data_IF_368349930058
#
_entry.id   IF_368349930058
#
_cell.length_a   1.000
_cell.length_b   1.000
_cell.length_c   1.000
_cell.angle_alpha   90.00
_cell.angle_beta   90.00
_cell.angle_gamma   90.00
#
_symmetry.space_group_name_H-M   'P 1'
#
loop_
_entity.id
_entity.type
_entity.pdbx_description
1 polymer ?
#
# COMPACT_ATOMS: atom_id res chain seq x y z
N UNK A 1 12.78 -15.48 -13.03
CA UNK A 1 11.40 -16.39 -12.40
C UNK A 1 10.54 -16.88 -13.77
N UNK A 2 9.93 -18.44 -13.59
CA UNK A 2 8.88 -18.48 -14.87
C UNK A 2 7.89 -18.03 -14.28
N UNK A 3 6.91 -17.30 -15.20
CA UNK A 3 5.73 -16.32 -15.45
C UNK A 3 4.96 -17.44 -15.44
N UNK A 4 5.16 -18.61 -14.77
CA UNK A 4 3.72 -19.47 -14.81
C UNK A 4 2.39 -19.13 -14.30
N UNK A 5 1.64 -18.70 -15.62
CA UNK A 5 0.60 -18.18 -14.86
C UNK A 5 -0.45 -19.31 -14.33
N UNK A 6 -0.70 -20.32 -15.21
CA UNK A 6 -1.23 -21.44 -14.44
C UNK A 6 -1.25 -21.47 -12.87
N UNK A 7 -0.20 -22.20 -12.70
CA UNK A 7 0.50 -21.84 -11.11
C UNK A 7 0.60 -21.10 -10.09
N UNK A 8 0.65 -19.75 -10.51
CA UNK A 8 0.43 -18.65 -9.84
C UNK A 8 -1.07 -18.83 -9.62
N UNK A 9 -2.05 -18.62 -10.48
CA UNK A 9 -3.71 -19.31 -10.26
C UNK A 9 -3.74 -19.90 -9.25
N UNK A 10 -3.26 -21.38 -9.35
CA UNK A 10 -3.34 -22.22 -8.63
C UNK A 10 -2.89 -22.51 -7.22
N UNK A 11 -1.99 -21.35 -6.96
CA UNK A 11 -1.36 -21.56 -5.75
C UNK A 11 -2.27 -20.35 -4.99
N UNK A 12 -3.05 -19.46 -5.98
CA UNK A 12 -3.56 -18.50 -5.00
C UNK A 12 -5.29 -17.78 -5.11
N UNK A 13 -5.88 -19.09 -5.54
CA UNK A 13 -7.05 -19.66 -5.85
C UNK A 13 -7.48 -20.65 -4.26
N UNK A 14 -8.28 -19.27 -3.46
CA UNK A 14 -8.68 -19.76 -2.41
C UNK A 14 -10.14 -20.30 -2.63
N UNK A 15 -10.44 -21.79 -1.35
CA UNK A 15 -11.87 -21.59 -1.68
C UNK A 15 -12.82 -20.10 -2.47
N UNK A 16 -14.13 -20.70 -2.68
CA UNK A 16 -15.22 -19.97 -3.03
C UNK A 16 -15.67 -18.81 -2.01
N UNK A 17 -15.29 -19.24 -1.15
CA UNK A 17 -15.67 -18.82 0.04
C UNK A 17 -15.82 -16.84 0.60
N UNK A 18 -16.30 -15.98 0.68
CA UNK A 18 -16.07 -14.74 0.74
C UNK A 18 -15.36 -14.45 2.24
N UNK A 19 -14.00 -13.90 1.34
CA UNK A 19 -13.01 -13.91 2.64
C UNK A 19 -14.08 -12.14 3.60
N UNK A 20 -13.43 -12.46 5.03
CA UNK A 20 -13.60 -11.42 6.67
C UNK A 20 -12.26 -10.53 6.80
N UNK A 21 -12.83 -9.40 6.89
CA UNK A 21 -12.01 -8.76 7.86
C UNK A 21 -11.67 -8.91 8.73
N UNK A 22 -10.60 -9.70 9.61
CA UNK A 22 -10.01 -9.75 11.13
C UNK A 22 -10.31 -8.95 11.53
N UNK A 23 -10.80 -9.40 12.66
CA UNK A 23 -10.96 -8.49 14.12
C UNK A 23 -9.72 -7.44 14.79
N UNK A 24 -9.41 -6.32 15.02
CA UNK A 24 -8.43 -5.20 15.46
C UNK A 24 -7.71 -6.08 16.22
N UNK A 25 -8.10 -7.37 16.68
CA UNK A 25 -7.55 -7.75 18.00
C UNK A 25 -6.80 -8.68 17.31
N UNK A 26 -6.80 -8.89 16.22
CA UNK A 26 -5.94 -10.42 15.34
C UNK A 26 -5.15 -9.24 14.69
N UNK A 27 -5.13 -8.37 14.71
CA UNK A 27 -4.27 -7.15 13.54
C UNK A 27 -2.94 -6.53 14.18
N UNK A 28 -1.52 -6.62 13.66
CA UNK A 28 -0.86 -5.93 14.06
C UNK A 28 -0.60 -4.65 13.68
N UNK A 29 -1.15 -3.77 15.47
CA UNK A 29 -0.96 -2.63 14.93
C UNK A 29 0.14 -1.72 15.62
N UNK A 30 0.35 -0.40 15.43
CA UNK A 30 1.83 -0.45 15.67
C UNK A 30 1.63 0.88 16.75
N UNK A 31 0.50 1.13 17.68
CA UNK A 31 0.18 2.17 18.74
C UNK A 31 1.11 2.72 19.63
N UNK A 32 1.79 1.87 20.10
CA UNK A 32 2.83 1.65 21.27
C UNK A 32 3.93 0.99 20.78
N UNK A 33 4.17 0.17 19.93
CA UNK A 33 5.41 -0.54 19.15
C UNK A 33 6.23 0.33 18.63
N UNK A 34 7.59 -0.15 18.69
CA UNK A 34 8.64 -0.05 17.66
C UNK A 34 7.82 -0.70 15.78
N UNK A 35 8.07 0.42 14.94
CA UNK A 35 7.77 -0.07 13.71
C UNK A 35 8.91 -0.90 13.26
N UNK A 36 8.74 -2.28 12.48
CA UNK A 36 9.93 -2.97 11.66
C UNK A 36 10.45 -2.76 10.60
N UNK A 37 11.77 -3.06 10.77
CA UNK A 37 12.54 -2.80 9.93
C UNK A 37 12.81 -4.04 8.86
N UNK A 38 13.11 -4.02 7.82
CA UNK A 38 12.85 -2.91 7.16
C UNK A 38 11.38 -2.70 6.47
N UNK A 39 10.80 -1.40 6.37
CA UNK A 39 9.59 -0.87 6.05
C UNK A 39 8.86 -0.37 5.07
N UNK A 40 7.69 -0.62 4.02
CA UNK A 40 7.40 -0.08 3.30
C UNK A 40 6.21 1.24 3.54
N UNK A 41 6.35 1.88 3.02
CA UNK A 41 5.15 3.23 3.55
C UNK A 41 4.14 3.20 1.82
N UNK A 42 3.01 2.87 2.97
CA UNK A 42 1.30 2.91 2.10
C UNK A 42 1.15 4.44 1.68
N UNK A 43 0.61 4.78 0.45
CA UNK A 43 -0.03 6.00 0.00
C UNK A 43 -0.90 6.77 1.47
N UNK A 44 -1.47 6.06 2.22
CA UNK A 44 -2.30 6.15 3.22
C UNK A 44 -1.02 7.06 4.31
N UNK A 45 0.37 6.86 4.45
CA UNK A 45 0.82 7.73 5.28
C UNK A 45 1.14 8.90 5.29
N UNK A 46 1.79 8.80 3.21
CA UNK A 46 2.73 10.48 2.99
C UNK A 46 0.76 11.14 3.30
N UNK A 47 -0.28 11.12 3.01
CA UNK A 47 -1.74 11.59 2.88
C UNK A 47 -2.04 12.45 4.16
N UNK A 48 -1.83 11.20 5.50
CA UNK A 48 -1.44 11.64 6.90
C UNK A 48 -1.02 12.37 7.22
N UNK A 49 0.47 12.57 6.76
CA UNK A 49 1.47 13.38 7.06
C UNK A 49 1.51 14.45 6.36
N UNK A 50 0.56 14.98 5.19
CA UNK A 50 0.65 15.77 4.78
C UNK A 50 -0.71 16.53 5.75
N UNK A 51 -1.45 15.77 5.86
CA UNK A 51 -3.21 16.14 6.42
C UNK A 51 -2.65 16.41 8.37
N UNK A 52 -1.19 16.16 8.79
CA UNK A 52 -1.06 16.32 10.13
C UNK A 52 -1.88 15.42 10.82
N UNK A 53 -2.11 14.19 10.86
CA UNK A 53 -3.22 13.21 11.22
C UNK A 53 -2.09 12.27 11.85
N UNK A 54 -1.34 12.43 11.88
CA UNK A 54 -0.33 11.08 12.69
C UNK A 54 -0.74 11.30 14.01
N UNK A 55 -0.31 10.40 15.10
CA UNK A 55 -0.23 10.66 16.28
C UNK A 55 1.64 10.64 16.81
N UNK A 56 1.61 11.49 17.97
CA UNK A 56 3.39 12.07 18.62
C UNK A 56 3.80 10.74 18.48
N UNK A 57 3.73 9.53 18.52
CA UNK A 57 4.05 8.20 18.43
C UNK A 57 4.50 8.10 17.19
N UNK A 58 3.81 7.91 16.39
CA UNK A 58 3.99 7.79 15.01
C UNK A 58 4.96 8.62 14.39
N UNK A 59 4.95 9.93 14.64
CA UNK A 59 5.68 10.80 13.83
C UNK A 59 7.39 10.55 14.57
N UNK A 60 7.21 10.36 16.04
CA UNK A 60 8.65 10.19 16.24
C UNK A 60 9.11 8.75 15.13
N UNK A 61 8.65 7.64 15.33
CA UNK A 61 8.76 6.60 14.67
C UNK A 61 9.06 6.65 13.42
N UNK A 62 8.06 6.99 12.53
CA UNK A 62 8.65 7.64 11.23
C UNK A 62 9.84 8.66 11.03
N UNK A 63 10.37 9.72 11.63
CA UNK A 63 11.54 10.08 11.83
C UNK A 63 12.98 9.48 12.20
N UNK A 64 12.55 8.25 12.85
CA UNK A 64 13.73 7.34 12.84
C UNK A 64 14.24 6.43 12.01
N UNK A 65 13.05 6.29 11.01
CA UNK A 65 13.65 5.45 10.16
C UNK A 65 14.03 5.34 9.21
N UNK A 66 14.40 4.64 7.80
CA UNK A 66 14.66 5.20 6.56
C UNK A 66 13.78 3.87 5.60
N UNK A 67 12.35 4.58 5.37
CA UNK A 67 12.03 3.79 4.99
C UNK A 67 12.11 3.71 3.15
N UNK A 68 11.17 2.44 2.85
CA UNK A 68 11.08 2.33 1.29
C UNK A 68 9.62 2.71 0.93
N UNK A 69 10.08 3.20 -0.19
CA UNK A 69 8.73 3.90 -1.02
C UNK A 69 8.67 2.82 -2.55
N UNK A 70 7.26 3.17 -2.77
CA UNK A 70 6.88 2.67 -4.39
C UNK A 70 6.31 3.52 -5.02
N UNK A 71 6.99 3.17 -6.22
CA UNK A 71 6.66 3.85 -7.39
C UNK A 71 4.90 4.40 -7.61
N UNK A 72 4.27 2.82 -7.08
CA UNK A 72 2.80 2.84 -7.22
C UNK A 72 2.33 4.47 -6.14
N UNK A 73 2.79 4.31 -4.86
CA UNK A 73 2.32 5.34 -3.93
C UNK A 73 2.63 6.83 -5.22
N UNK A 74 4.03 6.93 -5.66
CA UNK A 74 4.08 7.82 -5.85
C UNK A 74 2.64 8.31 -7.47
N UNK A 75 2.84 7.34 -8.19
CA UNK A 75 1.56 7.83 -8.94
C UNK A 75 0.73 8.07 -8.29
N UNK A 76 -0.24 7.29 -7.02
CA UNK A 76 -1.26 8.47 -6.60
C UNK A 76 -1.29 9.45 -5.81
N UNK A 77 0.31 10.17 -5.60
CA UNK A 77 0.28 11.36 -4.85
C UNK A 77 0.35 12.14 -6.49
N UNK A 78 1.26 11.40 -7.25
CA UNK A 78 0.56 12.16 -8.23
C UNK A 78 -0.15 12.60 -9.09
N UNK A 79 -1.16 11.77 -8.98
CA UNK A 79 -2.81 11.62 -9.58
C UNK A 79 -3.00 12.32 -8.89
N UNK A 80 -3.18 12.54 -7.71
CA UNK A 80 -3.79 13.90 -6.84
C UNK A 80 -3.42 15.30 -7.39
N UNK A 81 -2.26 15.53 -8.13
CA UNK A 81 -2.39 16.87 -8.02
C UNK A 81 -2.41 16.88 -9.45
N UNK A 82 -2.88 16.18 -10.27
CA UNK A 82 -3.65 16.06 -11.82
C UNK A 82 -4.68 16.52 -11.71
N UNK A 83 -6.09 16.23 -10.55
CA UNK A 83 -7.17 15.82 -10.24
C UNK A 83 -7.50 17.70 -9.63
N UNK A 84 -6.30 18.31 -9.21
CA UNK A 84 -6.49 19.70 -8.51
C UNK A 84 -7.32 20.71 -9.83
N UNK A 85 -7.88 21.54 -9.20
CA UNK A 85 -8.44 22.38 -10.22
C UNK A 85 -7.36 23.77 -10.20
N UNK A 86 -6.51 24.08 -11.23
CA UNK A 86 -4.93 24.70 -11.06
C UNK A 86 -6.09 26.69 -10.97
N UNK A 87 -6.78 26.74 -11.15
CA UNK A 87 -7.79 27.86 -10.71
C UNK A 87 -7.53 28.51 -9.29
N UNK A 88 -8.17 27.21 -8.70
CA UNK A 88 -7.87 27.29 -6.98
C UNK A 88 -6.59 27.94 -6.39
N UNK A 89 -6.93 28.85 -6.28
CA UNK A 89 -5.93 29.61 -4.78
C UNK A 89 -4.58 28.45 -4.11
N UNK A 90 -5.55 27.63 -3.63
CA UNK A 90 -4.52 26.83 -2.68
C UNK A 90 -4.18 25.11 -3.70
N UNK A 91 -4.23 25.81 -4.87
CA UNK A 91 -3.87 24.22 -5.79
C UNK A 91 -2.06 24.09 -5.75
N UNK A 92 -1.31 25.42 -6.29
CA UNK A 92 -0.04 25.22 -6.46
C UNK A 92 0.57 25.32 -5.10
N UNK A 93 0.24 25.55 -3.46
CA UNK A 93 1.01 24.99 -2.27
C UNK A 93 0.15 23.58 -1.83
N UNK A 94 -0.60 22.84 -2.28
CA UNK A 94 -0.83 21.32 -2.13
C UNK A 94 0.02 20.78 -3.39
N UNK A 95 0.41 21.22 -4.15
CA UNK A 95 1.39 20.33 -5.45
C UNK A 95 2.61 20.30 -5.06
N UNK A 96 3.33 21.68 -4.21
CA UNK A 96 4.45 22.16 -3.95
C UNK A 96 4.82 21.17 -2.63
N UNK A 97 3.60 20.83 -1.76
CA UNK A 97 3.63 19.98 -0.07
C UNK A 97 3.94 18.26 -1.16
N UNK A 98 3.34 18.05 -2.04
CA UNK A 98 3.31 16.87 -2.45
C UNK A 98 4.38 16.63 -3.31
N UNK A 99 5.11 17.77 -4.15
CA UNK A 99 6.61 17.38 -4.87
C UNK A 99 8.02 17.41 -3.37
N UNK A 100 7.73 18.30 -2.29
CA UNK A 100 8.25 18.35 -1.17
C UNK A 100 8.62 16.73 -0.60
N UNK A 101 7.50 15.86 -0.81
CA UNK A 101 7.22 14.74 -0.51
C UNK A 101 8.09 13.78 -1.66
N UNK A 102 7.71 13.45 -2.66
CA UNK A 102 7.77 12.67 -4.04
C UNK A 102 9.55 12.69 -4.24
N UNK A 103 9.78 14.06 -4.50
CA UNK A 103 11.07 14.76 -5.11
C UNK A 103 12.14 14.31 -4.46
N UNK A 104 12.25 14.35 -2.93
CA UNK A 104 13.18 13.59 -1.76
C UNK A 104 13.13 12.23 -1.57
N UNK A 105 12.93 11.19 -2.22
CA UNK A 105 12.90 9.80 -2.23
C UNK A 105 14.06 9.52 -2.58
N UNK A 106 15.12 9.02 -1.80
CA UNK A 106 16.20 8.62 -2.41
C UNK A 106 15.98 6.68 -3.57
N UNK A 107 16.43 7.13 -4.70
CA UNK A 107 16.11 6.44 -5.85
C UNK A 107 16.79 5.24 -5.93
N UNK A 108 17.71 4.72 -4.88
CA UNK A 108 17.46 3.42 -4.45
C UNK A 108 16.79 2.86 -3.33
N UNK A 109 15.95 3.68 -2.43
CA UNK A 109 15.06 3.34 -1.76
C UNK A 109 13.62 2.97 -2.61
N UNK A 110 13.23 3.60 -4.03
CA UNK A 110 12.04 3.38 -4.98
C UNK A 110 11.68 1.87 -5.18
N UNK A 111 10.62 1.02 -4.80
CA UNK A 111 10.34 0.11 -5.13
C UNK A 111 9.81 0.11 -6.10
N UNK A 112 10.22 -0.56 -7.92
CA UNK A 112 9.53 -0.30 -9.45
C UNK A 112 8.98 -1.54 -9.41
N UNK A 113 7.72 -2.22 -9.01
CA UNK A 113 7.08 -3.16 -9.53
C UNK A 113 7.28 -3.70 -11.00
N UNK A 114 7.88 -4.66 -10.74
CA UNK A 114 8.01 -5.69 -12.26
C UNK A 114 7.15 -6.31 -12.77
N UNK A 115 7.50 -6.88 -13.96
CA UNK A 115 6.16 -7.62 -15.02
C UNK A 115 5.59 -8.37 -14.33
N UNK A 116 6.88 -9.58 -13.42
CA UNK A 116 5.96 -10.67 -13.02
C UNK A 116 5.32 -10.12 -11.28
N UNK A 117 5.38 -9.03 -10.61
CA UNK A 117 4.43 -8.47 -9.75
C UNK A 117 3.08 -7.95 -9.96
N UNK A 118 3.34 -7.17 -11.40
CA UNK A 118 2.06 -7.19 -12.03
C UNK A 118 1.15 -8.12 -12.44
N UNK A 119 1.64 -9.49 -12.97
CA UNK A 119 0.81 -10.25 -12.93
C UNK A 119 0.54 -10.81 -11.94
N UNK A 120 1.16 -10.98 -11.16
CA UNK A 120 0.35 -11.41 -9.66
C UNK A 120 -0.63 -10.50 -8.98
N UNK A 121 -0.45 -9.74 -8.70
CA UNK A 121 -1.45 -8.43 -8.30
C UNK A 121 -2.69 -8.11 -9.59
N UNK A 122 -2.32 -7.96 -10.54
CA UNK A 122 -3.90 -8.61 -11.47
C UNK A 122 -4.69 -9.76 -11.21
N UNK A 123 -3.47 -10.79 -11.12
CA UNK A 123 -4.50 -12.15 -9.96
C UNK A 123 -5.63 -11.77 -9.22
N UNK A 124 -4.58 -11.41 -7.92
CA UNK A 124 -5.50 -10.79 -6.71
C UNK A 124 -5.90 -10.20 -6.53
N UNK A 125 -6.64 -8.99 -7.47
CA UNK A 125 -7.45 -8.19 -7.28
C UNK A 125 -8.82 -8.66 -8.01
N UNK A 126 -8.32 -9.66 -9.53
CA UNK A 126 -9.29 -10.69 -9.67
C UNK A 126 -9.96 -11.28 -8.38
N UNK A 127 -9.47 -12.07 -8.16
CA UNK A 127 -9.72 -13.15 -6.83
C UNK A 127 -10.65 -12.16 -5.80
N UNK A 128 -9.97 -11.01 -5.35
CA UNK A 128 -10.62 -9.92 -4.30
C UNK A 128 -11.88 -9.43 -4.98
N UNK A 129 -11.63 -9.11 -6.35
CA UNK A 129 -13.35 -8.66 -7.00
C UNK A 129 -14.21 -10.05 -6.64
N UNK A 130 -14.14 -11.48 -7.10
CA UNK A 130 -14.60 -12.46 -7.65
C UNK A 130 -15.20 -12.59 -6.15
N UNK A 131 -14.29 -12.45 -5.26
CA UNK A 131 -14.66 -12.94 -3.42
C UNK A 131 -15.51 -11.45 -2.78
N UNK A 132 -15.29 -10.63 -3.00
CA UNK A 132 -15.70 -9.54 -2.07
C UNK A 132 -17.18 -8.83 -2.56
N UNK A 133 -17.30 -9.46 -4.38
CA UNK A 133 -18.46 -9.26 -5.29
C UNK A 133 -17.98 -7.07 -5.17
N UNK A 134 -16.79 -6.80 -5.66
CA UNK A 134 -16.47 -5.44 -5.93
C UNK A 134 -17.02 -4.82 -7.12
N UNK A 135 -17.45 -3.95 -6.82
CA UNK A 135 -17.56 -3.13 -7.75
C UNK A 135 -16.38 -2.60 -8.81
N UNK A 136 -16.03 -2.30 -10.01
CA UNK A 136 -15.24 -2.20 -11.17
C UNK A 136 -14.30 -0.86 -11.01
N UNK A 137 -15.10 -0.17 -10.35
CA UNK A 137 -14.87 1.22 -9.43
C UNK A 137 -13.75 1.16 -8.69
N UNK A 138 -13.59 -0.11 -7.67
CA UNK A 138 -12.70 -0.07 -6.67
C UNK A 138 -11.54 -0.67 -7.43
N UNK A 139 -11.12 -1.62 -8.77
CA UNK A 139 -10.45 -1.89 -9.44
C UNK A 139 -9.23 -1.63 -8.96
N UNK A 140 -9.08 0.11 -9.27
CA UNK A 140 -7.90 0.43 -9.51
C UNK A 140 -7.10 0.73 -8.52
N UNK A 141 -7.84 1.13 -6.89
CA UNK A 141 -7.26 1.18 -5.37
C UNK A 141 -6.86 -0.50 -5.42
N UNK A 142 -7.60 -1.57 -5.75
CA UNK A 142 -7.05 -2.74 -5.05
C UNK A 142 -6.08 -3.28 -5.52
N UNK A 143 -6.04 -2.82 -7.04
CA UNK A 143 -4.90 -2.89 -7.63
C UNK A 143 -3.21 -2.28 -7.56
N UNK A 144 -3.50 -1.36 -6.54
CA UNK A 144 -2.00 -0.31 -6.13
C UNK A 144 -2.10 -1.06 -4.80
N UNK A 145 -3.08 -0.97 -3.85
CA UNK A 145 -2.74 -1.86 -2.46
C UNK A 145 -1.85 -3.39 -3.34
N UNK A 146 -2.18 -3.89 -3.78
CA UNK A 146 -1.63 -5.63 -4.38
C UNK A 146 -0.36 -5.10 -5.30
N UNK A 147 -0.39 -4.21 -5.66
CA UNK A 147 1.23 -4.19 -5.99
C UNK A 147 2.15 -3.24 -5.20
N UNK A 148 1.86 -2.88 -3.89
CA UNK A 148 2.51 -1.93 -3.03
C UNK A 148 2.94 -3.27 -2.30
N UNK A 149 1.86 -3.96 -1.84
CA UNK A 149 1.95 -5.49 -1.13
C UNK A 149 3.07 -6.48 -1.70
N UNK A 150 2.80 -6.78 -2.66
CA UNK A 150 3.73 -7.98 -3.42
C UNK A 150 5.11 -7.18 -3.77
N UNK A 151 4.96 -5.71 -3.82
CA UNK A 151 6.53 -4.86 -3.50
C UNK A 151 7.50 -5.04 -2.64
N UNK A 152 6.69 -5.00 -1.54
CA UNK A 152 7.30 -5.06 -0.08
C UNK A 152 7.36 -6.42 -0.07
N UNK A 153 7.10 -7.40 -0.23
CA UNK A 153 7.20 -9.16 -0.10
C UNK A 153 8.17 -9.53 -0.73
N UNK A 154 8.09 -8.87 -2.11
CA UNK A 154 9.75 -9.16 -2.90
C UNK A 154 10.73 -8.66 -2.01
N UNK A 155 10.62 -7.78 -1.64
CA UNK A 155 11.91 -6.90 -1.07
C UNK A 155 12.13 -7.28 0.54
N UNK A 156 11.26 -8.17 1.42
CA UNK A 156 11.24 -8.45 2.32
C UNK A 156 10.48 -7.29 3.36
N UNK A 157 10.08 -6.26 3.18
CA UNK A 157 9.53 -5.22 4.04
C UNK A 157 8.43 -5.58 4.60
N UNK A 158 7.82 -4.95 5.51
CA UNK A 158 6.59 -4.89 6.12
C UNK A 158 6.07 -3.64 5.60
N UNK A 159 4.79 -3.90 4.91
CA UNK A 159 3.88 -2.42 4.87
C UNK A 159 3.41 -1.96 5.77
N UNK A 160 3.75 -0.39 6.03
CA UNK A 160 2.82 0.83 6.95
C UNK A 160 1.70 0.87 6.04
N UNK A 161 0.22 1.23 6.89
CA UNK A 161 -0.46 1.17 6.07
C UNK A 161 -1.96 1.74 7.46
N UNK A 162 -2.53 2.88 6.97
CA UNK A 162 -3.92 2.99 7.41
C UNK A 162 -4.94 2.28 6.94
N UNK A 163 -5.14 1.32 5.69
CA UNK A 163 -6.06 0.48 5.06
C UNK A 163 -6.07 -0.38 5.45
N UNK A 164 -6.88 -1.20 6.85
CA UNK A 164 -6.79 -2.15 7.61
C UNK A 164 -7.30 -3.18 6.47
N UNK A 165 -8.51 -2.76 6.02
CA UNK A 165 -9.78 -4.14 4.71
C UNK A 165 -8.44 -4.34 3.76
N UNK A 166 -7.96 -3.77 2.99
CA UNK A 166 -7.48 -4.31 2.18
C UNK A 166 -6.03 -5.12 2.07
N UNK A 167 -5.17 -4.43 3.03
CA UNK A 167 -3.99 -4.83 3.16
C UNK A 167 -4.39 -6.61 3.78
N UNK A 168 -5.22 -6.03 5.10
CA UNK A 168 -6.04 -7.40 5.82
C UNK A 168 -6.15 -8.29 4.65
N UNK A 169 -7.17 -8.28 3.66
CA UNK A 169 -7.56 -9.44 2.90
C UNK A 169 -6.35 -10.26 1.88
N UNK A 170 -5.22 -9.21 1.70
CA UNK A 170 -3.75 -9.31 0.83
C UNK A 170 -3.03 -10.62 1.69
N UNK A 171 -3.17 -10.10 2.82
CA UNK A 171 -2.29 -11.32 4.26
C UNK A 171 -3.12 -12.34 4.14
N UNK A 172 -4.48 -12.30 3.79
CA UNK A 172 -4.87 -13.51 4.07
C UNK A 172 -4.99 -14.54 2.61
N UNK A 173 -5.01 -13.98 1.95
CA UNK A 173 -4.52 -14.50 0.45
C UNK A 173 -3.31 -14.90 0.18
N UNK A 174 -2.17 -13.94 0.64
CA UNK A 174 -0.30 -14.24 0.60
C UNK A 174 -0.16 -14.16 2.15
N UNK A 175 0.00 -14.98 2.76
CA UNK A 175 0.54 -14.86 4.15
C UNK A 175 1.86 -15.13 4.27
N UNK A 176 2.58 -14.87 3.34
CA UNK A 176 4.28 -14.73 3.57
C UNK A 176 4.26 -13.02 3.10
N UNK A 177 3.20 -12.54 3.20
CA UNK A 177 3.06 -10.70 3.37
C UNK A 177 3.03 -10.36 4.38
N UNK A 178 3.24 -9.21 4.62
CA UNK A 178 3.34 -8.65 5.98
C UNK A 178 2.77 -6.61 5.92
N UNK A 179 1.83 -6.59 6.54
CA UNK A 179 1.58 -5.49 7.00
C UNK A 179 1.16 -4.82 9.24
N UNK A 180 1.87 -3.99 8.95
CA UNK A 180 1.47 -3.37 10.37
C UNK A 180 0.05 -1.87 10.00
N UNK A 181 -0.58 -1.79 10.99
CA UNK A 181 -1.48 -1.19 11.18
C UNK A 181 -1.47 0.37 11.72
N UNK A 182 -1.50 1.32 11.83
CA UNK A 182 -1.70 2.42 12.74
C UNK A 182 -3.03 3.36 12.56
N UNK A 183 -3.40 4.09 13.75
CA UNK A 183 -4.79 4.51 13.81
C UNK A 183 -4.56 6.36 13.85
N UNK A 184 -5.69 6.97 13.57
CA UNK A 184 -5.35 8.97 13.50
C UNK A 184 -6.31 9.14 14.72
#
# INVERSE_FOLDING_TARGET
>A
MSTDLVGTLAKQQPSSTRLQRRPNTALPFCDATLLPEPILYDTTVYIDVLHGKLSDHLKREIARLEPWHCSVAESEMTYLCGRLDPAHYGTGHVVRQIASIVDYWPPNRVLIPDRAIWREAAILTGILSRLQHARDEDRGRTMNDALIFLSALQHGCTVLSRNVRDFDLLMQLVPAGKAVFYRI
#
